data_IF_408245112390
#
_entry.id   IF_408245112390
#
_cell.length_a   1.000
_cell.length_b   1.000
_cell.length_c   1.000
_cell.angle_alpha   90.00
_cell.angle_beta   90.00
_cell.angle_gamma   90.00
#
_symmetry.space_group_name_H-M   'P 1'
#
loop_
_entity.id
_entity.type
_entity.pdbx_description
1 polymer ?
#
# COMPACT_ATOMS: atom_id res chain seq x y z
N UNK A 1 1.03 3.40 -9.22
CA UNK A 1 0.33 4.83 -9.49
C UNK A 1 -1.04 4.86 -9.35
N UNK A 2 -1.56 4.86 -8.83
CA UNK A 2 -3.38 5.37 -8.83
C UNK A 2 -3.79 7.09 -9.01
N UNK A 3 -4.53 6.92 -9.96
CA UNK A 3 -5.12 7.91 -10.68
C UNK A 3 -6.69 7.88 -10.38
N UNK A 4 -7.50 9.25 -9.63
CA UNK A 4 -8.94 8.69 -9.54
C UNK A 4 -9.32 10.09 -10.37
N UNK A 5 -10.90 9.49 -11.08
CA UNK A 5 -11.14 10.76 -11.76
C UNK A 5 -13.09 10.76 -11.30
N UNK A 6 -13.39 11.88 -11.68
CA UNK A 6 -14.52 12.42 -10.77
C UNK A 6 -15.49 12.80 -12.09
N UNK A 7 -16.53 11.86 -12.33
CA UNK A 7 -17.01 13.01 -13.88
C UNK A 7 -16.26 12.73 -14.62
N UNK A 8 -15.42 11.77 -14.98
CA UNK A 8 -14.38 11.87 -16.17
C UNK A 8 -13.41 12.84 -15.87
N UNK A 9 -13.57 14.10 -14.90
CA UNK A 9 -12.10 14.94 -14.90
C UNK A 9 -11.30 14.35 -13.64
N UNK A 10 -9.87 14.11 -13.94
CA UNK A 10 -9.13 13.31 -13.46
C UNK A 10 -8.33 14.46 -11.97
N UNK A 11 -8.57 14.27 -10.67
CA UNK A 11 -8.33 14.62 -10.15
C UNK A 11 -7.04 14.48 -9.40
N UNK A 12 -6.58 13.61 -9.55
CA UNK A 12 -5.17 13.57 -8.92
C UNK A 12 -4.22 13.44 -9.92
N UNK A 13 -3.03 14.37 -9.19
CA UNK A 13 -1.76 14.55 -10.11
C UNK A 13 -1.24 13.62 -10.71
N UNK A 14 -0.31 14.46 -12.18
CA UNK A 14 -0.25 13.07 -13.27
C UNK A 14 1.06 13.03 -12.82
N UNK A 15 1.85 12.94 -11.58
CA UNK A 15 2.92 11.89 -10.69
C UNK A 15 2.97 10.93 -10.90
N UNK A 16 3.66 10.25 -11.40
CA UNK A 16 4.19 8.86 -11.21
C UNK A 16 4.65 8.62 -9.44
N UNK A 17 4.50 9.20 -8.73
CA UNK A 17 5.06 9.16 -7.46
C UNK A 17 4.02 8.80 -6.05
N UNK A 18 3.29 7.94 -6.89
CA UNK A 18 2.15 7.38 -5.63
C UNK A 18 2.83 6.92 -4.87
N UNK A 19 3.63 5.25 -5.38
CA UNK A 19 4.29 4.58 -4.03
C UNK A 19 5.24 5.45 -3.03
N UNK A 20 6.18 6.61 -3.60
CA UNK A 20 6.72 7.62 -2.43
C UNK A 20 5.84 8.19 -1.57
N UNK A 21 4.65 9.07 -2.23
CA UNK A 21 3.50 9.20 -1.08
C UNK A 21 2.90 8.49 -0.35
N UNK A 22 2.64 7.25 -0.58
CA UNK A 22 1.63 6.47 -0.05
C UNK A 22 3.35 5.69 1.42
N UNK A 23 4.24 5.78 0.70
CA UNK A 23 5.18 5.54 1.84
C UNK A 23 5.65 6.27 2.66
N UNK A 24 5.54 7.61 2.66
CA UNK A 24 5.86 8.47 3.41
C UNK A 24 4.30 8.99 4.14
N UNK A 25 3.10 8.85 3.53
CA UNK A 25 2.09 9.20 4.38
C UNK A 25 1.96 8.01 5.33
N UNK A 26 2.41 6.87 5.22
CA UNK A 26 2.64 6.08 5.87
C UNK A 26 3.48 5.98 7.58
N UNK A 27 4.66 6.52 7.02
CA UNK A 27 6.09 6.96 8.21
C UNK A 27 5.35 7.91 8.66
N UNK A 28 4.76 9.05 8.28
CA UNK A 28 4.60 10.58 9.05
C UNK A 28 2.95 10.36 9.82
N UNK A 29 2.66 9.55 9.20
CA UNK A 29 0.89 9.02 10.04
C UNK A 29 0.79 8.27 10.93
N UNK A 30 1.69 7.53 11.09
CA UNK A 30 2.08 5.89 12.07
C UNK A 30 2.91 6.21 13.07
N UNK A 31 2.38 5.68 14.15
CA UNK A 31 3.49 5.23 15.03
C UNK A 31 4.14 4.32 15.27
N UNK A 32 5.01 3.35 16.02
CA UNK A 32 5.31 2.11 15.73
C UNK A 32 4.33 1.20 16.52
N UNK A 33 3.32 1.60 17.18
CA UNK A 33 2.70 1.05 17.89
C UNK A 33 1.14 0.48 16.52
N UNK A 34 1.17 1.51 15.66
CA UNK A 34 0.14 1.29 14.51
C UNK A 34 1.13 0.03 13.37
N UNK A 35 2.26 0.33 13.70
CA UNK A 35 3.43 -0.64 12.82
C UNK A 35 2.93 -2.09 13.22
N UNK A 36 2.83 -2.07 14.90
CA UNK A 36 2.92 -3.53 15.47
C UNK A 36 1.40 -3.67 15.36
N UNK A 37 0.38 -3.49 14.50
CA UNK A 37 -1.26 -3.89 14.72
C UNK A 37 -1.54 -3.75 13.24
N UNK A 38 -2.06 -2.68 12.81
CA UNK A 38 -3.14 -2.80 11.60
C UNK A 38 -2.69 -2.52 10.54
N UNK A 39 -0.91 -2.30 10.52
CA UNK A 39 -0.67 -1.68 9.54
C UNK A 39 0.34 -3.44 9.05
N UNK A 40 0.32 -4.07 9.65
CA UNK A 40 0.86 -5.39 9.75
C UNK A 40 -0.07 -6.15 8.55
N UNK A 41 -1.74 -5.50 8.33
CA UNK A 41 -2.28 -6.15 7.12
C UNK A 41 -1.87 -5.34 5.75
N UNK A 42 -1.51 -4.58 5.54
CA UNK A 42 -0.58 -3.65 4.37
C UNK A 42 1.03 -4.09 4.29
N UNK A 43 1.33 -5.24 5.06
CA UNK A 43 2.64 -5.86 5.24
C UNK A 43 3.50 -4.65 5.28
N UNK A 44 3.31 -3.82 5.97
CA UNK A 44 4.39 -2.64 6.76
C UNK A 44 4.67 -3.53 7.83
N UNK A 45 5.91 -3.84 8.09
CA UNK A 45 6.68 -3.86 8.78
C UNK A 45 8.07 -3.37 9.21
N UNK A 46 8.33 -2.60 10.67
CA UNK A 46 9.38 -1.56 10.41
C UNK A 46 10.63 -2.38 10.12
N UNK A 47 11.35 -1.74 9.51
CA UNK A 47 13.24 -1.92 9.49
C UNK A 47 14.01 -1.69 10.52
N UNK A 48 14.56 -2.54 10.89
CA UNK A 48 15.97 -2.24 11.97
C UNK A 48 17.33 -2.07 11.48
N UNK A 49 18.07 -1.10 11.94
CA UNK A 49 19.21 -0.92 12.04
C UNK A 49 19.65 -0.88 10.62
N UNK A 50 20.41 -1.56 9.75
CA UNK A 50 20.66 -1.41 8.27
C UNK A 50 19.09 -1.16 7.49
N UNK A 51 18.82 -0.61 6.65
CA UNK A 51 17.33 -0.61 6.05
C UNK A 51 17.88 -1.45 4.71
N UNK A 52 18.44 -1.76 4.25
CA UNK A 52 19.17 -2.08 3.06
C UNK A 52 18.60 -3.90 2.93
N UNK A 53 18.52 -4.53 1.56
CA UNK A 53 18.43 -5.73 1.82
C UNK A 53 19.79 -6.80 2.82
N UNK A 54 19.39 -7.78 2.97
CA UNK A 54 20.10 -8.15 4.20
C UNK A 54 19.94 -10.05 3.38
N UNK A 55 20.72 -10.44 3.89
CA UNK A 55 20.83 -12.28 3.79
C UNK A 55 19.61 -12.50 4.90
N UNK A 56 18.13 -12.95 4.61
CA UNK A 56 17.40 -13.21 5.52
C UNK A 56 17.81 -14.82 5.88
N UNK A 57 18.39 -15.51 5.79
CA UNK A 57 18.87 -16.82 6.45
C UNK A 57 20.59 -16.30 7.41
N UNK A 58 20.84 -15.31 7.54
CA UNK A 58 21.87 -15.14 8.91
C UNK A 58 21.14 -14.32 9.88
N UNK A 59 21.54 -15.18 10.82
CA UNK A 59 21.60 -14.57 12.62
C UNK A 59 22.04 -13.37 12.91
N UNK A 60 22.61 -12.71 11.87
CA UNK A 60 23.53 -11.35 11.87
C UNK A 60 22.51 -10.32 11.51
N UNK A 61 21.31 -10.33 10.87
CA UNK A 61 20.92 -9.43 10.52
C UNK A 61 20.38 -8.67 11.31
N UNK A 62 20.66 -7.31 10.93
CA UNK A 62 19.73 -6.18 11.40
C UNK A 62 18.54 -5.60 11.00
N UNK A 63 18.40 -5.85 9.25
CA UNK A 63 16.57 -5.44 9.27
C UNK A 63 15.54 -6.65 9.16
N UNK A 64 14.85 -6.60 10.45
CA UNK A 64 14.33 -7.66 10.86
C UNK A 64 12.88 -7.46 9.84
N UNK A 65 12.58 -6.07 9.83
CA UNK A 65 11.33 -5.63 8.95
C UNK A 65 11.50 -6.85 7.93
N UNK A 66 12.55 -6.95 7.04
CA UNK A 66 13.11 -7.00 6.07
C UNK A 66 12.73 -8.33 5.82
N UNK A 67 13.53 -9.89 6.81
CA UNK A 67 13.50 -10.99 6.83
C UNK A 67 11.72 -11.43 7.39
N UNK A 68 11.10 -10.65 8.04
CA UNK A 68 9.69 -10.88 8.34
C UNK A 68 8.89 -11.11 6.69
N UNK A 69 9.16 -9.59 5.92
CA UNK A 69 8.54 -9.77 4.73
C UNK A 69 9.23 -11.17 3.95
N UNK A 70 10.08 -11.60 3.91
CA UNK A 70 10.75 -12.55 3.18
C UNK A 70 10.30 -13.83 3.70
N UNK A 71 9.85 -13.96 5.03
CA UNK A 71 9.65 -15.25 5.36
C UNK A 71 8.22 -15.12 5.22
N UNK A 72 7.47 -14.02 5.13
CA UNK A 72 5.84 -14.38 4.35
C UNK A 72 5.70 -14.53 3.25
N UNK A 73 7.06 -14.51 2.34
CA UNK A 73 6.82 -14.69 0.81
C UNK A 73 7.80 -15.72 0.05
N UNK A 74 8.72 -15.60 1.01
CA UNK A 74 9.48 -17.35 0.29
C UNK A 74 8.58 -18.28 -0.20
N UNK A 75 9.41 -19.03 -1.25
CA UNK A 75 8.60 -20.42 -1.65
C UNK A 75 7.34 -20.03 -2.31
N UNK A 76 7.23 -19.05 -2.79
CA UNK A 76 6.10 -18.56 -3.96
C UNK A 76 4.91 -18.17 -2.76
N UNK A 77 4.65 -18.02 -1.97
CA UNK A 77 3.80 -18.02 -0.74
C UNK A 77 2.69 -17.54 -1.43
N UNK A 78 1.25 -17.09 -1.25
CA UNK A 78 0.35 -16.49 -1.68
C UNK A 78 0.11 -15.37 -0.57
N UNK A 79 0.18 -14.45 -0.63
CA UNK A 79 -0.07 -13.30 0.44
C UNK A 79 -1.58 -12.39 0.05
N UNK A 80 -2.14 -12.05 1.20
CA UNK A 80 -3.61 -11.51 0.78
C UNK A 80 -3.16 -10.00 1.78
N UNK A 81 -3.46 -8.32 1.49
CA UNK A 81 -3.04 -7.27 1.95
C UNK A 81 -4.52 -6.39 1.90
N UNK A 82 -4.39 -5.94 2.91
CA UNK A 82 -5.69 -4.59 3.05
C UNK A 82 -4.88 -4.00 3.31
N UNK A 83 -5.18 -2.72 2.85
CA UNK A 83 -4.70 -1.21 2.83
C UNK A 83 -5.82 -0.38 2.36
N UNK A 84 -5.48 1.12 2.92
CA UNK A 84 -6.68 2.06 2.34
C UNK A 84 -5.80 2.57 1.06
N UNK A 85 -6.59 3.49 -0.09
CA UNK A 85 -6.22 3.93 -0.73
C UNK A 85 -5.83 5.19 -0.50
N UNK A 86 -4.21 5.46 -0.76
CA UNK A 86 -3.64 6.83 -0.36
C UNK A 86 -3.84 8.14 -1.73
N UNK A 87 -5.16 8.30 -1.41
CA UNK A 87 -5.41 9.77 -2.28
C UNK A 87 -6.08 10.61 -1.30
N UNK A 88 -5.55 11.50 -1.86
CA UNK A 88 -6.58 12.84 -1.15
C UNK A 88 -7.86 12.87 -0.87
N UNK A 89 -8.91 12.68 -2.04
CA UNK A 89 -9.92 12.50 -2.07
C UNK A 89 -10.65 11.61 -0.49
N UNK A 90 -9.62 10.18 -0.55
CA UNK A 90 -9.83 9.36 0.19
C UNK A 90 -9.28 9.65 1.93
N UNK A 91 -8.70 10.50 2.07
CA UNK A 91 -8.40 11.28 3.49
C UNK A 91 -9.17 12.51 3.66
N UNK A 92 -10.05 12.96 3.19
CA UNK A 92 -10.88 13.84 3.47
C UNK A 92 -12.18 13.63 4.03
N UNK A 93 -12.27 14.13 5.02
CA UNK A 93 -13.63 14.12 5.81
C UNK A 93 -15.31 14.18 5.63
N UNK A 94 -15.02 14.38 3.91
CA UNK A 94 -16.54 14.39 3.63
C UNK A 94 -16.90 13.10 2.03
N UNK A 95 -18.00 13.37 1.60
CA UNK A 95 -18.60 12.15 1.52
C UNK A 95 -19.02 12.29 -0.19
N UNK A 96 -19.11 11.34 -1.04
CA UNK A 96 -19.14 11.10 -2.07
C UNK A 96 -20.51 12.03 -2.55
N UNK A 97 -20.80 12.97 -3.05
CA UNK A 97 -22.37 13.24 -3.28
C UNK A 97 -23.19 12.06 -4.24
N UNK A 98 -24.30 11.64 -4.06
CA UNK A 98 -25.04 10.93 -4.86
C UNK A 98 -24.89 11.49 -6.19
N UNK A 99 -24.54 10.72 -7.94
CA UNK A 99 -24.99 10.75 -8.43
C UNK A 99 -23.58 11.33 -9.24
N UNK A 100 -22.38 11.49 -8.65
CA UNK A 100 -20.55 11.38 -9.40
C UNK A 100 -20.14 10.28 -9.64
N UNK A 101 -20.05 10.05 -10.82
CA UNK A 101 -19.36 8.43 -11.07
C UNK A 101 -17.55 8.81 -10.56
N UNK A 102 -17.17 7.94 -9.81
CA UNK A 102 -16.04 7.60 -9.01
C UNK A 102 -15.10 6.46 -10.09
N UNK A 103 -14.21 7.19 -10.54
CA UNK A 103 -13.39 5.82 -11.45
C UNK A 103 -11.96 6.22 -10.98
N UNK A 104 -11.18 4.98 -10.46
CA UNK A 104 -10.13 4.57 -10.11
C UNK A 104 -9.22 3.37 -10.88
N UNK A 105 -8.28 3.93 -11.32
CA UNK A 105 -7.42 2.94 -11.83
C UNK A 105 -6.00 3.10 -10.99
N UNK A 106 -5.41 1.78 -11.05
CA UNK A 106 -4.35 1.53 -10.73
C UNK A 106 -3.08 1.02 -11.56
N UNK A 107 -2.19 1.50 -11.96
CA UNK A 107 -0.94 1.08 -12.54
C UNK A 107 0.02 0.26 -11.60
N UNK A 108 0.95 -1.20 -11.95
CA UNK A 108 1.64 -1.43 -10.91
C UNK A 108 2.89 -0.67 -10.94
N UNK A 109 3.23 -0.35 -10.06
CA UNK A 109 4.89 0.31 -9.81
C UNK A 109 5.99 -0.35 -10.54
N UNK A 110 7.02 -0.18 -10.76
CA UNK A 110 8.71 -0.18 -11.38
C UNK A 110 8.84 -1.13 -10.68
N UNK A 111 9.41 -2.49 -10.85
CA UNK A 111 9.97 -3.37 -9.94
C UNK A 111 10.63 -3.77 -8.70
N UNK A 112 11.77 -2.38 -9.22
CA UNK A 112 12.33 -2.13 -8.13
C UNK A 112 12.49 -1.19 -7.36
N UNK A 113 10.97 -1.00 -7.24
CA UNK A 113 9.90 -0.09 -5.93
C UNK A 113 9.59 -1.52 -5.01
N UNK A 114 8.67 -2.62 -5.37
CA UNK A 114 7.41 -3.32 -4.63
C UNK A 114 8.70 -4.65 -4.53
N UNK A 115 9.69 -4.82 -5.51
CA UNK A 115 10.65 -6.26 -5.12
C UNK A 115 11.62 -5.82 -4.71
N UNK A 116 11.88 -6.33 -3.73
CA UNK A 116 13.48 -5.99 -3.01
C UNK A 116 14.11 -7.65 -2.99
N UNK A 117 15.19 -7.30 -3.57
CA UNK A 117 16.24 -9.03 -3.80
C UNK A 117 17.22 -8.68 -3.71
N UNK A 118 17.92 -9.46 -3.04
CA UNK A 118 19.76 -9.66 -2.68
C UNK A 118 20.04 -10.18 -3.89
N UNK A 119 19.60 -10.81 -4.67
CA UNK A 119 19.87 -11.85 -6.00
C UNK A 119 19.64 -11.25 -7.62
N UNK A 120 20.63 -11.04 -8.11
CA UNK A 120 20.47 -10.03 -9.21
C UNK A 120 20.12 -11.03 -10.73
N UNK A 121 20.36 -12.98 -10.40
CA UNK A 121 20.22 -13.28 -11.09
C UNK A 121 18.34 -13.67 -11.36
N UNK A 122 17.58 -13.56 -9.93
CA UNK A 122 16.45 -14.22 -9.43
C UNK A 122 15.13 -13.23 -10.62
N UNK A 123 14.84 -14.28 -11.33
CA UNK A 123 12.95 -13.95 -11.69
C UNK A 123 12.14 -13.81 -10.70
N UNK A 124 12.41 -13.20 -9.72
CA UNK A 124 11.19 -12.71 -8.69
C UNK A 124 9.98 -12.12 -9.71
N UNK A 125 8.92 -13.05 -9.54
CA UNK A 125 7.74 -11.93 -10.09
C UNK A 125 6.59 -11.84 -8.98
N UNK A 126 5.91 -10.78 -9.30
CA UNK A 126 4.87 -10.29 -8.28
C UNK A 126 3.59 -10.33 -9.69
N UNK A 127 2.49 -11.42 -8.66
CA UNK A 127 1.50 -11.61 -9.74
C UNK A 127 -0.09 -11.50 -8.58
N UNK A 128 -1.07 -10.50 -9.47
CA UNK A 128 -2.39 -10.36 -8.88
C UNK A 128 -3.25 -11.64 -9.26
N UNK A 129 -3.48 -12.17 -8.06
CA UNK A 129 -4.50 -13.55 -8.11
C UNK A 129 -6.14 -12.90 -8.04
N UNK A 130 -6.44 -12.10 -6.95
CA UNK A 130 -7.92 -11.39 -6.70
C UNK A 130 -7.25 -10.06 -6.59
N UNK A 131 -8.30 -8.72 -6.63
CA UNK A 131 -8.66 -7.39 -6.18
C UNK A 131 -9.75 -7.03 -5.92
N UNK A 132 -10.24 -6.60 -5.18
CA UNK A 132 -11.43 -6.19 -4.38
C UNK A 132 -11.02 -5.39 -4.02
N UNK A 133 -12.20 -3.82 -4.16
CA UNK A 133 -12.41 -2.90 -3.62
C UNK A 133 -13.82 -2.36 -2.79
N UNK A 134 -13.67 -2.16 -1.52
CA UNK A 134 -14.82 -2.40 -0.48
C UNK A 134 -14.90 -0.87 -0.29
N UNK A 135 -16.26 -0.10 -0.70
CA UNK A 135 -16.66 0.90 -0.73
C UNK A 135 -17.98 1.50 -0.05
N UNK A 136 -18.11 2.39 1.39
CA UNK A 136 -19.61 1.91 2.19
C UNK A 136 -20.44 3.35 2.14
N UNK A 137 -21.85 2.92 1.57
CA UNK A 137 -22.20 3.59 1.24
C UNK A 137 -23.46 3.96 2.19
N UNK A 138 -23.52 5.39 2.54
CA UNK A 138 -23.72 5.60 3.72
C UNK A 138 -25.50 6.56 3.56
N UNK A 139 -26.43 6.26 3.99
CA UNK A 139 -27.53 7.18 3.97
C UNK A 139 -27.69 8.26 5.12
N UNK A 140 -27.43 9.57 4.62
CA UNK A 140 -27.60 10.27 5.96
C UNK A 140 -28.78 10.45 6.47
N UNK A 141 -29.14 10.48 7.55
CA UNK A 141 -30.10 10.83 8.52
C UNK A 141 -30.84 12.13 8.42
N UNK A 142 -31.85 12.03 8.01
CA UNK A 142 -32.39 13.37 7.27
C UNK A 142 -32.82 14.74 8.29
N UNK A 143 -32.67 14.17 9.75
CA UNK A 143 -32.80 14.63 11.00
C UNK A 143 -31.90 15.53 11.45
N UNK A 144 -30.49 15.11 11.07
CA UNK A 144 -29.06 16.07 11.64
C UNK A 144 -28.87 16.45 10.47
N UNK A 145 -28.74 18.05 10.58
CA UNK A 145 -28.34 19.17 9.61
C UNK A 145 -26.60 19.31 10.62
#
# INVERSE_FOLDING_TARGET
QCSISLNGITITQATELYNYRSFLETIFTYSSDAAASHLTNAFWYIDNGDMLPCDPSSDTTSNKGFVTRWNLTKQSQEIEMYGKIHSDVCNVPQYLLPGVRLQIKFSKAKSGFYLINTDVASETTFKFLDQQLRVNRIRPNPHIQ
#
